data_IF_433259198785
#
_entry.id   IF_433259198785
#
_cell.length_a   1.000
_cell.length_b   1.000
_cell.length_c   1.000
_cell.angle_alpha   90.00
_cell.angle_beta   90.00
_cell.angle_gamma   90.00
#
_symmetry.space_group_name_H-M   'P 1'
#
loop_
_entity.id
_entity.type
_entity.pdbx_description
1 polymer ?
#
# COMPACT_ATOMS: atom_id res chain seq x y z
N UNK A 1 77.81 39.89 30.10
CA UNK A 1 79.59 39.67 29.56
C UNK A 1 79.44 41.17 29.25
N UNK A 2 80.68 41.59 29.81
CA UNK A 2 81.55 42.81 30.12
C UNK A 2 82.33 43.05 28.93
N UNK A 3 82.68 44.30 28.38
CA UNK A 3 83.72 44.43 27.60
C UNK A 3 83.22 44.91 25.76
N UNK A 4 83.58 46.12 25.28
CA UNK A 4 85.09 46.87 25.79
C UNK A 4 84.33 48.30 25.33
N UNK A 5 84.30 49.22 25.87
CA UNK A 5 85.76 50.85 26.07
C UNK A 5 87.00 51.03 25.70
N UNK A 6 87.08 51.43 24.62
CA UNK A 6 88.08 51.89 24.04
C UNK A 6 88.00 53.33 23.37
N UNK A 7 89.08 54.33 24.29
CA UNK A 7 89.31 55.78 24.10
C UNK A 7 90.03 55.75 22.64
N UNK A 8 90.26 56.64 22.05
CA UNK A 8 91.14 57.41 21.40
C UNK A 8 90.69 58.88 20.92
N UNK A 9 89.94 60.34 22.00
CA UNK A 9 90.24 61.37 21.66
C UNK A 9 91.46 61.97 20.81
N UNK A 10 91.62 61.88 19.82
CA UNK A 10 92.88 63.00 19.17
C UNK A 10 92.39 64.32 18.46
N UNK A 11 92.20 65.37 19.37
CA UNK A 11 91.79 66.27 19.34
C UNK A 11 93.44 67.13 18.57
N UNK A 12 93.39 67.53 17.67
CA UNK A 12 94.40 69.09 16.64
C UNK A 12 94.53 68.80 15.57
N UNK A 13 93.49 69.27 14.18
CA UNK A 13 94.58 69.91 13.18
C UNK A 13 93.42 71.11 13.08
N UNK A 14 93.94 72.30 13.01
CA UNK A 14 92.91 74.05 12.39
C UNK A 14 93.83 73.92 11.18
N UNK A 15 93.44 74.03 9.88
CA UNK A 15 94.20 73.71 8.69
C UNK A 15 92.98 74.01 7.75
N UNK A 16 92.45 75.25 7.36
CA UNK A 16 92.33 76.59 6.76
C UNK A 16 92.64 76.03 5.17
N UNK A 17 91.61 75.54 4.27
CA UNK A 17 91.54 76.04 2.56
C UNK A 17 90.87 74.93 1.73
N UNK A 18 89.92 75.55 1.18
CA UNK A 18 88.97 74.59 0.84
C UNK A 18 87.22 75.49 0.46
N UNK A 19 87.06 76.33 0.62
CA UNK A 19 85.45 77.62 0.41
C UNK A 19 85.84 77.21 -1.30
N UNK A 20 85.13 76.30 -1.80
CA UNK A 20 85.33 75.95 -3.45
C UNK A 20 83.86 74.74 -3.57
N UNK A 21 84.21 73.91 -3.20
CA UNK A 21 82.80 73.13 -3.80
C UNK A 21 82.12 72.65 -2.70
N UNK A 22 81.56 72.80 -2.30
CA UNK A 22 80.70 73.04 -1.12
C UNK A 22 79.57 73.00 -1.35
N UNK A 23 78.86 74.16 -1.86
CA UNK A 23 77.69 74.25 -2.81
C UNK A 23 77.12 73.26 -3.11
N UNK A 24 78.05 72.65 -4.55
CA UNK A 24 77.33 71.79 -5.60
C UNK A 24 76.65 70.12 -4.87
N UNK A 25 77.58 70.11 -3.70
CA UNK A 25 77.33 68.44 -2.84
C UNK A 25 75.94 68.73 -1.83
N UNK A 26 76.50 70.02 -1.48
CA UNK A 26 74.75 70.24 -0.55
C UNK A 26 73.62 70.46 -1.14
N UNK A 27 73.70 70.94 -2.50
CA UNK A 27 72.03 71.14 -3.31
C UNK A 27 71.92 69.58 -3.65
N UNK A 28 72.81 68.40 -4.08
CA UNK A 28 72.26 67.37 -4.30
C UNK A 28 71.67 66.92 -3.44
N UNK A 29 72.36 66.71 -2.11
CA UNK A 29 72.11 66.27 -1.14
C UNK A 29 70.44 66.80 -0.54
N UNK A 30 70.53 67.99 -0.67
CA UNK A 30 69.09 68.42 -0.56
C UNK A 30 68.10 68.12 -1.83
N UNK A 31 68.33 67.74 -2.80
CA UNK A 31 67.53 67.27 -3.65
C UNK A 31 67.25 65.68 -3.36
N UNK A 32 68.32 65.00 -3.42
CA UNK A 32 68.08 63.67 -2.85
C UNK A 32 67.15 64.00 -1.41
N UNK A 33 67.03 64.73 -0.61
CA UNK A 33 66.35 64.71 0.57
C UNK A 33 64.68 64.60 -0.03
N UNK A 34 64.77 65.90 -0.84
CA UNK A 34 63.30 65.65 -1.04
C UNK A 34 62.93 65.20 -1.89
N UNK A 35 63.32 63.98 -2.83
CA UNK A 35 63.33 63.28 -3.89
C UNK A 35 63.07 61.58 -2.84
N UNK A 36 63.82 61.51 -1.84
CA UNK A 36 63.27 60.54 -0.66
C UNK A 36 62.11 60.97 0.29
N UNK A 37 62.14 61.98 0.28
CA UNK A 37 60.60 62.25 1.33
C UNK A 37 59.02 62.94 0.50
N UNK A 38 59.69 63.09 -1.20
CA UNK A 38 58.45 62.72 -1.87
C UNK A 38 58.04 60.95 -2.04
N UNK A 39 59.44 59.97 -2.38
CA UNK A 39 59.02 58.96 -1.97
C UNK A 39 58.30 58.08 -0.77
N UNK A 40 58.95 59.00 0.69
CA UNK A 40 58.28 57.97 1.42
C UNK A 40 56.76 58.51 1.25
N UNK A 41 55.83 59.23 1.34
CA UNK A 41 54.80 60.35 1.09
C UNK A 41 53.72 59.39 0.29
N UNK A 42 54.31 59.15 -0.84
CA UNK A 42 53.89 58.17 -2.23
C UNK A 42 53.83 56.43 -1.72
N UNK A 43 55.30 55.97 -0.94
CA UNK A 43 54.74 54.92 0.10
C UNK A 43 53.72 54.87 1.20
N UNK A 44 53.58 56.07 1.83
CA UNK A 44 52.50 56.01 2.97
C UNK A 44 51.11 56.06 2.44
N UNK A 45 50.86 57.01 0.98
CA UNK A 45 49.41 56.96 0.27
C UNK A 45 49.17 55.70 -0.63
N UNK A 46 50.23 54.97 -0.86
CA UNK A 46 50.07 53.39 -1.42
C UNK A 46 49.38 52.43 -0.24
N UNK A 47 50.17 52.56 1.07
CA UNK A 47 50.00 51.72 2.19
C UNK A 47 48.47 51.77 2.81
N UNK A 48 48.28 53.26 2.60
CA UNK A 48 46.93 54.27 2.83
C UNK A 48 45.71 53.29 2.19
N UNK A 49 46.16 52.99 0.74
CA UNK A 49 45.44 52.45 -0.12
C UNK A 49 45.34 50.94 -0.29
N UNK A 50 46.12 50.42 0.06
CA UNK A 50 45.90 48.73 0.09
C UNK A 50 45.68 48.30 1.47
N UNK A 51 45.70 49.34 2.57
CA UNK A 51 45.17 48.57 3.68
C UNK A 51 43.57 49.39 3.58
N UNK A 52 43.23 50.31 2.59
CA UNK A 52 41.66 50.46 2.17
C UNK A 52 41.09 49.28 1.69
N UNK A 53 41.91 48.66 0.73
CA UNK A 53 41.23 48.03 -0.06
C UNK A 53 41.49 46.53 0.32
N UNK A 54 42.63 46.36 1.43
CA UNK A 54 42.20 44.74 2.34
C UNK A 54 41.30 45.20 2.95
N UNK A 55 40.56 46.32 3.65
CA UNK A 55 39.58 46.08 4.35
C UNK A 55 38.65 45.93 4.36
N UNK A 56 38.24 46.32 2.56
CA UNK A 56 37.25 46.41 1.50
C UNK A 56 36.84 44.56 1.27
N UNK A 57 38.38 44.40 1.22
CA UNK A 57 38.17 42.88 0.75
C UNK A 57 37.77 41.53 1.54
N UNK A 58 38.07 41.93 2.92
CA UNK A 58 37.83 41.05 3.87
C UNK A 58 36.06 41.65 4.69
N UNK A 59 35.64 42.70 4.40
CA UNK A 59 33.89 42.54 4.61
C UNK A 59 33.57 42.12 3.54
N UNK A 60 34.18 42.11 1.98
CA UNK A 60 32.85 41.28 1.00
C UNK A 60 33.74 39.79 1.26
N UNK A 61 34.63 39.43 2.06
CA UNK A 61 35.05 37.64 2.71
C UNK A 61 33.96 37.66 3.70
N UNK A 62 34.10 38.42 4.42
CA UNK A 62 33.14 37.92 5.22
C UNK A 62 31.85 38.05 5.16
N UNK A 63 30.92 39.18 4.13
CA UNK A 63 29.47 39.03 3.56
C UNK A 63 29.28 37.65 2.46
N UNK A 64 30.51 37.54 1.94
CA UNK A 64 30.23 35.97 1.19
C UNK A 64 30.32 34.97 1.66
N UNK A 65 31.18 34.73 2.78
CA UNK A 65 31.21 33.95 3.76
C UNK A 65 29.69 33.60 4.54
N UNK A 66 29.37 34.49 5.04
CA UNK A 66 28.10 34.74 5.23
C UNK A 66 26.41 34.06 4.20
N UNK A 67 26.92 34.74 2.87
CA UNK A 67 25.85 34.20 2.23
C UNK A 67 25.72 32.73 2.09
N UNK A 68 27.19 32.32 1.71
CA UNK A 68 27.64 30.63 1.74
C UNK A 68 26.97 29.60 3.03
N UNK A 69 27.08 30.38 3.96
CA UNK A 69 26.65 29.63 5.05
C UNK A 69 25.03 29.25 5.57
N UNK A 70 24.49 30.60 4.85
CA UNK A 70 23.23 31.06 4.43
C UNK A 70 22.38 30.18 3.70
N UNK A 71 22.96 30.07 2.59
CA UNK A 71 22.63 29.11 1.59
C UNK A 71 22.59 27.83 1.85
N UNK A 72 23.92 27.16 2.58
CA UNK A 72 23.85 26.21 3.00
C UNK A 72 23.03 25.56 3.90
N UNK A 73 22.77 26.45 4.87
CA UNK A 73 21.32 26.14 5.95
C UNK A 73 20.44 25.91 5.17
N UNK A 74 20.23 26.66 4.19
CA UNK A 74 18.55 26.57 3.11
C UNK A 74 18.81 25.16 2.80
N UNK A 75 19.86 25.28 2.06
CA UNK A 75 20.15 23.71 1.26
C UNK A 75 19.89 22.46 2.15
N UNK A 76 19.96 22.31 3.35
CA UNK A 76 19.86 21.30 4.23
C UNK A 76 18.90 21.44 4.76
N UNK A 77 17.57 22.59 4.93
CA UNK A 77 16.15 22.44 5.75
C UNK A 77 15.77 22.29 4.13
N UNK A 78 16.15 22.17 3.25
CA UNK A 78 15.08 21.83 1.71
C UNK A 78 15.54 20.45 1.77
N UNK A 79 16.93 19.84 1.83
CA UNK A 79 16.98 18.26 1.60
C UNK A 79 16.29 17.79 3.20
N UNK A 80 15.94 18.24 4.44
CA UNK A 80 15.57 17.46 5.19
C UNK A 80 13.69 17.60 5.06
N UNK A 81 13.53 18.56 4.33
CA UNK A 81 12.00 18.60 3.97
C UNK A 81 11.57 17.56 3.17
N UNK A 82 12.31 17.40 1.68
CA UNK A 82 12.46 16.83 0.69
C UNK A 82 12.20 15.43 1.07
N UNK A 83 13.13 14.82 1.87
CA UNK A 83 13.15 13.65 2.34
C UNK A 83 12.19 12.75 3.60
N UNK A 84 11.83 13.94 4.27
CA UNK A 84 10.74 13.95 5.34
C UNK A 84 9.27 13.76 4.16
N UNK A 85 8.76 14.39 3.47
CA UNK A 85 8.20 14.68 2.41
C UNK A 85 8.12 13.00 1.50
N UNK A 86 9.39 12.53 1.46
CA UNK A 86 9.43 11.60 0.84
C UNK A 86 8.84 10.44 1.43
N UNK A 87 9.47 9.99 2.54
CA UNK A 87 9.02 8.93 3.63
C UNK A 87 7.36 9.06 3.86
N UNK A 88 7.46 10.20 3.92
CA UNK A 88 5.33 10.23 3.99
C UNK A 88 5.28 10.14 2.95
N UNK A 89 5.33 10.26 1.99
CA UNK A 89 4.36 10.05 0.36
C UNK A 89 4.61 8.66 0.31
N UNK A 90 5.71 7.44 1.05
CA UNK A 90 6.08 6.39 0.29
C UNK A 90 5.31 5.77 1.37
N UNK A 91 5.38 5.86 2.82
CA UNK A 91 4.54 5.60 3.77
C UNK A 91 2.67 5.41 3.37
N UNK A 92 2.78 6.58 2.50
CA UNK A 92 1.00 6.72 2.54
C UNK A 92 0.71 5.88 1.07
N UNK A 93 1.90 5.75 0.17
CA UNK A 93 1.50 4.37 -0.86
C UNK A 93 1.16 3.42 -0.76
N UNK A 94 2.09 2.63 0.78
CA UNK A 94 2.37 1.59 1.15
C UNK A 94 1.00 1.38 2.42
N UNK A 95 0.43 2.32 2.97
CA UNK A 95 -0.38 2.13 3.36
C UNK A 95 -1.59 1.86 2.49
N UNK A 96 -1.83 3.11 0.88
CA UNK A 96 -2.65 2.74 -0.01
C UNK A 96 -2.43 0.94 -0.43
N UNK A 97 -1.81 0.73 -0.95
CA UNK A 97 -1.57 -0.46 -1.43
C UNK A 97 -2.09 -1.85 -0.72
N UNK A 98 -1.92 -1.79 1.08
CA UNK A 98 -1.88 -2.74 1.95
C UNK A 98 -3.83 -2.68 2.29
N UNK A 99 -4.32 -1.49 1.94
CA UNK A 99 -5.67 -0.69 2.00
C UNK A 99 -6.08 -1.34 0.52
N UNK A 100 -5.70 -1.49 -0.32
CA UNK A 100 -6.15 -1.99 -1.95
C UNK A 100 -6.34 -3.23 -2.01
N UNK A 101 -5.06 -4.73 -1.85
CA UNK A 101 -4.97 -5.41 -1.29
C UNK A 101 -6.13 -5.85 -0.31
N UNK A 102 -6.43 -5.60 0.84
CA UNK A 102 -7.23 -5.89 1.36
C UNK A 102 -9.09 -5.41 1.11
N UNK A 103 -9.15 -4.74 0.29
CA UNK A 103 -10.54 -4.39 -0.38
C UNK A 103 -10.44 -5.51 -1.42
N UNK A 104 -9.62 -5.85 -2.17
CA UNK A 104 -9.37 -6.93 -3.21
C UNK A 104 -9.75 -8.56 -2.39
N UNK A 105 -9.06 -8.73 -1.62
CA UNK A 105 -9.33 -9.54 -0.82
C UNK A 105 -10.34 -10.11 -0.30
N UNK A 106 -11.34 -8.42 -0.19
CA UNK A 106 -13.07 -9.29 0.58
C UNK A 106 -13.74 -8.89 -0.21
N UNK A 107 -13.29 -8.40 -1.52
CA UNK A 107 -14.51 -8.83 -2.89
C UNK A 107 -14.28 -9.93 -3.50
N UNK A 108 -13.42 -10.52 -3.42
CA UNK A 108 -13.11 -11.96 -3.97
C UNK A 108 -13.51 -12.84 -2.99
N UNK A 109 -13.71 -12.88 -1.80
CA UNK A 109 -14.08 -13.37 -0.77
C UNK A 109 -16.01 -13.18 -0.84
N UNK A 110 -16.38 -12.15 -0.85
CA UNK A 110 -17.66 -11.78 -0.96
C UNK A 110 -17.95 -12.31 -2.45
N UNK A 111 -17.36 -12.41 -3.45
CA UNK A 111 -17.79 -12.65 -4.59
C UNK A 111 -18.04 -14.73 -4.73
N UNK A 112 -17.00 -15.08 -3.58
CA UNK A 112 -16.93 -16.54 -3.61
C UNK A 112 -18.07 -17.15 -2.66
N UNK A 113 -18.62 -16.18 -1.57
CA UNK A 113 -19.42 -16.17 -0.67
C UNK A 113 -21.09 -16.06 -1.67
N UNK A 114 -21.10 -15.33 -2.44
CA UNK A 114 -22.28 -15.34 -3.16
C UNK A 114 -22.53 -16.36 -4.05
N UNK A 115 -21.11 -17.16 -4.90
CA UNK A 115 -21.03 -17.86 -5.53
C UNK A 115 -21.43 -19.96 -4.90
N UNK A 116 -21.28 -19.43 -3.59
CA UNK A 116 -21.70 -20.78 -3.16
C UNK A 116 -23.06 -20.73 -2.51
N UNK A 117 -23.31 -19.32 -2.07
CA UNK A 117 -25.14 -19.27 -1.86
C UNK A 117 -25.86 -19.34 -3.07
N UNK A 118 -25.67 -19.08 -4.01
CA UNK A 118 -25.92 -19.86 -5.16
C UNK A 118 -26.28 -20.59 -5.82
N UNK A 119 -25.13 -21.79 -5.28
CA UNK A 119 -24.69 -22.96 -5.90
C UNK A 119 -25.73 -23.71 -4.36
N UNK A 120 -25.55 -23.18 -3.41
CA UNK A 120 -26.59 -24.23 -2.40
C UNK A 120 -27.56 -23.81 -2.49
N UNK A 121 -28.21 -22.79 -2.89
CA UNK A 121 -29.88 -23.00 -3.98
C UNK A 121 -30.23 -23.23 -4.76
N UNK A 122 -29.43 -23.54 -5.45
CA UNK A 122 -29.84 -24.13 -6.65
C UNK A 122 -30.18 -25.69 -6.41
N UNK A 123 -29.10 -25.94 -5.41
CA UNK A 123 -29.18 -27.72 -4.86
C UNK A 123 -30.68 -27.57 -4.14
N UNK A 124 -31.05 -26.97 -3.22
CA UNK A 124 -32.11 -27.13 -2.66
C UNK A 124 -33.35 -26.49 -3.16
N UNK A 125 -33.11 -25.65 -4.40
CA UNK A 125 -34.53 -26.10 -5.31
C UNK A 125 -34.85 -26.96 -5.90
N UNK A 126 -33.67 -27.92 -6.37
CA UNK A 126 -33.59 -28.91 -6.88
C UNK A 126 -34.41 -30.44 -6.19
N UNK A 127 -33.75 -30.33 -4.83
CA UNK A 127 -34.06 -31.24 -3.74
C UNK A 127 -35.46 -30.85 -3.03
N UNK A 128 -35.88 -29.72 -3.29
CA UNK A 128 -37.54 -29.52 -2.92
C UNK A 128 -38.27 -29.90 -4.13
N UNK A 129 -37.59 -29.54 -5.50
CA UNK A 129 -38.72 -30.11 -6.77
C UNK A 129 -38.62 -31.78 -6.67
N UNK A 130 -37.70 -32.47 -6.43
CA UNK A 130 -37.74 -33.80 -6.15
C UNK A 130 -38.65 -34.04 -4.94
N UNK A 131 -38.43 -33.66 -4.01
CA UNK A 131 -39.53 -34.13 -2.80
C UNK A 131 -40.79 -33.91 -3.29
N UNK A 132 -41.06 -32.75 -3.85
CA UNK A 132 -42.56 -32.48 -3.80
C UNK A 132 -43.16 -33.48 -5.35
N UNK A 133 -42.42 -33.47 -6.41
CA UNK A 133 -42.86 -34.80 -7.30
C UNK A 133 -42.81 -36.04 -6.68
N UNK A 134 -41.81 -36.80 -5.13
CA UNK A 134 -41.56 -37.99 -5.14
C UNK A 134 -43.18 -37.92 -3.91
N UNK A 135 -43.64 -37.06 -3.34
CA UNK A 135 -44.45 -36.82 -2.14
C UNK A 135 -45.78 -36.85 -3.53
N UNK A 136 -46.09 -35.88 -4.69
CA UNK A 136 -47.11 -35.69 -5.08
C UNK A 136 -47.38 -37.45 -5.89
N UNK A 137 -45.96 -37.94 -5.96
CA UNK A 137 -46.28 -39.49 -6.81
C UNK A 137 -47.19 -40.58 -5.23
N UNK A 138 -46.60 -40.39 -4.09
CA UNK A 138 -47.05 -41.39 -3.17
C UNK A 138 -48.46 -40.64 -2.73
N UNK A 139 -49.03 -39.49 -2.48
CA UNK A 139 -50.17 -38.77 -2.76
C UNK A 139 -51.46 -39.67 -3.60
N UNK A 140 -51.00 -40.05 -5.14
CA UNK A 140 -51.20 -40.38 -6.25
C UNK A 140 -51.26 -42.09 -5.74
N UNK A 141 -50.39 -42.71 -5.40
CA UNK A 141 -50.50 -43.93 -5.34
C UNK A 141 -51.41 -44.16 -3.96
N UNK A 142 -51.24 -43.36 -3.00
CA UNK A 142 -52.28 -43.70 -1.72
C UNK A 142 -53.71 -43.65 -2.18
N UNK A 143 -53.87 -42.61 -3.08
CA UNK A 143 -55.46 -42.40 -3.37
C UNK A 143 -55.64 -43.64 -4.33
N UNK A 144 -54.99 -43.95 -5.13
CA UNK A 144 -55.84 -45.45 -5.97
C UNK A 144 -55.68 -46.51 -4.96
N UNK A 145 -54.45 -46.58 -4.05
CA UNK A 145 -54.75 -47.89 -3.03
C UNK A 145 -55.97 -47.80 -2.44
N UNK A 146 -56.19 -46.41 -1.88
CA UNK A 146 -57.85 -46.62 -1.81
C UNK A 146 -59.08 -47.03 -1.79
N UNK A 147 -59.17 -46.69 -3.35
CA UNK A 147 -60.38 -46.75 -4.09
C UNK A 147 -60.02 -48.27 -4.63
N UNK A 148 -58.93 -48.86 -4.24
CA UNK A 148 -58.32 -50.47 -5.00
C UNK A 148 -59.07 -51.37 -3.36
N UNK A 149 -58.88 -50.57 -2.21
CA UNK A 149 -59.66 -51.23 -1.12
C UNK A 149 -60.36 -51.07 -0.98
N UNK A 150 -61.31 -49.98 -1.49
CA UNK A 150 -62.33 -49.86 -1.07
C UNK A 150 -63.51 -50.76 -2.48
N UNK A 151 -63.24 -50.91 -3.86
CA UNK A 151 -63.44 -52.01 -4.74
C UNK A 151 -63.38 -53.36 -3.93
N UNK A 152 -62.58 -53.75 -3.44
CA UNK A 152 -62.46 -55.10 -2.39
C UNK A 152 -63.61 -55.11 -2.01
N UNK A 153 -63.58 -54.38 -0.79
CA UNK A 153 -64.88 -54.12 0.14
C UNK A 153 -66.15 -54.24 -0.12
N UNK A 154 -66.55 -53.86 -1.69
CA UNK A 154 -68.01 -53.83 -1.93
C UNK A 154 -68.01 -55.35 -3.10
N UNK A 155 -66.79 -55.75 -3.47
CA UNK A 155 -66.61 -56.79 -4.10
C UNK A 155 -67.09 -57.53 -3.41
N UNK A 156 -66.62 -58.15 -2.15
CA UNK A 156 -66.63 -58.93 -1.09
C UNK A 156 -67.64 -59.21 0.05
N UNK A 157 -68.27 -57.84 0.08
CA UNK A 157 -70.04 -57.89 0.61
C UNK A 157 -70.59 -57.87 -0.62
N UNK A 158 -70.66 -58.12 -1.43
CA UNK A 158 -71.58 -58.06 -2.66
C UNK A 158 -71.68 -60.03 -2.65
N UNK A 159 -70.02 -60.45 -2.59
CA UNK A 159 -70.28 -62.15 -2.86
C UNK A 159 -71.14 -62.68 -1.43
N UNK A 160 -70.97 -61.74 -0.51
CA UNK A 160 -71.27 -62.39 1.01
C UNK A 160 -73.16 -62.62 0.73
N UNK A 161 -73.79 -61.45 0.29
CA UNK A 161 -75.11 -61.04 0.13
C UNK A 161 -75.72 -62.13 -1.22
N UNK A 162 -74.32 -61.94 -2.38
CA UNK A 162 -75.43 -63.18 -3.21
C UNK A 162 -74.56 -64.33 -2.97
N UNK A 163 -74.09 -65.14 -2.26
CA UNK A 163 -73.36 -66.22 -1.89
C UNK A 163 -74.19 -67.36 -1.06
N UNK A 164 -74.83 -66.00 0.06
CA UNK A 164 -75.72 -67.18 0.56
C UNK A 164 -77.29 -67.33 0.22
N UNK A 165 -77.48 -66.99 -0.36
CA UNK A 165 -78.67 -67.53 -1.85
C UNK A 165 -78.06 -68.77 -2.38
N UNK A 166 -76.80 -68.95 -3.09
CA UNK A 166 -76.42 -69.65 -3.96
C UNK A 166 -75.09 -71.14 -3.01
N UNK A 167 -75.00 -70.95 -1.97
CA UNK A 167 -74.04 -72.01 -0.83
C UNK A 167 -74.10 -73.77 -1.07
N UNK A 168 -74.77 -74.19 -2.32
CA UNK A 168 -75.52 -75.39 -2.52
C UNK A 168 -75.51 -75.98 -3.48
N UNK A 169 -74.60 -75.71 -4.51
CA UNK A 169 -74.29 -76.03 -5.72
C UNK A 169 -72.66 -77.07 -6.06
N UNK A 170 -72.16 -77.65 -6.38
CA UNK A 170 -70.82 -78.24 -6.98
C UNK A 170 -69.92 -77.54 -7.83
N UNK A 171 -70.79 -76.76 -8.50
CA UNK A 171 -70.22 -75.89 -9.78
C UNK A 171 -68.56 -75.01 -9.16
N UNK A 172 -68.25 -75.31 -8.30
CA UNK A 172 -67.48 -75.04 -7.27
C UNK A 172 -66.22 -74.58 -7.67
N UNK A 173 -65.38 -75.38 -9.25
CA UNK A 173 -64.42 -75.04 -9.88
C UNK A 173 -63.85 -74.15 -10.24
N UNK A 174 -64.78 -73.42 -11.17
CA UNK A 174 -65.08 -72.41 -12.18
C UNK A 174 -64.71 -70.95 -11.48
N UNK A 175 -66.26 -71.04 -10.51
CA UNK A 175 -66.00 -69.66 -9.18
C UNK A 175 -64.76 -69.65 -8.60
N UNK A 176 -64.25 -70.48 -8.15
CA UNK A 176 -62.86 -70.41 -7.29
C UNK A 176 -62.20 -69.78 -8.54
N UNK A 177 -61.67 -70.12 -9.59
CA UNK A 177 -60.87 -69.42 -10.38
C UNK A 177 -61.08 -67.96 -10.82
N UNK A 178 -62.52 -68.08 -10.74
CA UNK A 178 -62.50 -66.21 -10.88
C UNK A 178 -62.56 -65.19 -9.70
N UNK A 179 -62.75 -66.35 -8.47
CA UNK A 179 -62.24 -65.38 -7.14
C UNK A 179 -60.70 -65.44 -7.05
N UNK A 180 -59.95 -66.73 -7.30
CA UNK A 180 -58.51 -66.43 -7.82
C UNK A 180 -57.93 -65.20 -8.61
N UNK A 181 -58.80 -65.37 -9.66
CA UNK A 181 -58.05 -63.97 -10.72
C UNK A 181 -59.01 -62.82 -10.35
N UNK A 182 -59.37 -62.76 -9.82
CA UNK A 182 -60.03 -61.63 -8.84
C UNK A 182 -59.25 -61.01 -7.88
N UNK A 183 -58.69 -61.82 -6.64
CA UNK A 183 -57.74 -61.58 -5.50
C UNK A 183 -56.11 -61.19 -6.68
N UNK A 184 -55.80 -61.87 -7.52
CA UNK A 184 -54.86 -61.80 -8.09
C UNK A 184 -54.32 -60.80 -8.84
N UNK A 185 -55.48 -59.87 -9.83
CA UNK A 185 -56.06 -58.59 -9.91
C UNK A 185 -55.42 -57.71 -8.90
N UNK A 186 -56.23 -58.05 -8.12
CA UNK A 186 -56.17 -56.96 -7.16
C UNK A 186 -54.76 -57.03 -6.37
N UNK A 187 -54.21 -58.28 -6.31
CA UNK A 187 -52.71 -57.87 -5.49
C UNK A 187 -51.91 -57.49 -6.74
N UNK A 188 -51.62 -57.07 -7.65
CA UNK A 188 -51.24 -56.63 -8.55
C UNK A 188 -51.63 -55.40 -8.56
N UNK A 189 -52.87 -55.14 -8.14
CA UNK A 189 -53.35 -52.93 -8.22
C UNK A 189 -52.51 -52.61 -6.93
N UNK A 190 -52.43 -53.89 -6.20
CA UNK A 190 -51.94 -52.55 -4.75
C UNK A 190 -50.39 -52.55 -4.74
N UNK A 191 -49.67 -54.13 -5.61
CA UNK A 191 -48.15 -53.99 -6.04
C UNK A 191 -47.93 -53.12 -7.37
N UNK A 192 -48.59 -52.72 -7.79
CA UNK A 192 -48.03 -51.87 -8.84
C UNK A 192 -48.32 -50.34 -7.88
N UNK A 193 -48.85 -49.83 -7.13
CA UNK A 193 -49.05 -49.01 -6.33
C UNK A 193 -48.14 -48.67 -4.95
N UNK A 194 -47.21 -49.85 -5.12
CA UNK A 194 -46.20 -49.75 -3.49
C UNK A 194 -45.14 -48.55 -4.37
N UNK A 195 -44.76 -47.72 -3.06
CA UNK A 195 -44.22 -47.06 -3.65
C UNK A 195 -42.58 -47.49 -3.34
N UNK A 196 -41.51 -46.89 -4.38
CA UNK A 196 -40.18 -47.38 -4.60
C UNK A 196 -39.23 -46.40 -3.55
N UNK A 197 -38.06 -46.73 -2.36
CA UNK A 197 -37.64 -46.52 -2.30
C UNK A 197 -36.83 -45.11 -2.90
#
# INVERSE_FOLDING_TARGET
>A
MAKRTIILSIAAFLGFIGSACADGDADKLREALRAATLQTRQLEDQRAALQAKLADAEKEKAAAKAQIEGAKAETRRVEKRERETTEEFNRRLAERDETLEKWKAAYEEAANVARDRDAARAKFEAEAKLYKASTDSCVAKNTQLVKHGQDLLQRYQSVTIGDTIVAREPILGLRRVEIQNAIQDLQDKILDQKAAP
#
